data_IF_477284138842
#
_entry.id   IF_477284138842
#
_cell.length_a   1.000
_cell.length_b   1.000
_cell.length_c   1.000
_cell.angle_alpha   90.00
_cell.angle_beta   90.00
_cell.angle_gamma   90.00
#
_symmetry.space_group_name_H-M   'P 1'
#
loop_
_entity.id
_entity.type
_entity.pdbx_description
1 polymer ?
#
# COMPACT_ATOMS: atom_id res chain seq x y z
N UNK A 1 -20.21 11.10 -23.78
CA UNK A 1 -19.92 12.42 -22.43
C UNK A 1 -18.67 11.90 -22.42
N UNK A 2 -18.20 13.32 -23.11
CA UNK A 2 -16.25 13.30 -23.03
C UNK A 2 -16.00 13.67 -21.75
N UNK A 3 -15.31 12.85 -21.18
CA UNK A 3 -14.52 13.88 -19.67
C UNK A 3 -13.15 14.60 -20.25
N UNK A 4 -12.93 15.46 -20.40
CA UNK A 4 -12.00 16.33 -20.06
C UNK A 4 -11.23 15.70 -19.17
N UNK A 5 -9.93 15.43 -20.08
CA UNK A 5 -8.57 15.30 -19.30
C UNK A 5 -7.86 16.11 -19.25
N UNK A 6 -8.26 17.77 -19.29
CA UNK A 6 -7.06 18.52 -19.47
C UNK A 6 -6.96 19.36 -17.89
N UNK A 7 -8.27 19.22 -16.99
CA UNK A 7 -7.52 20.03 -15.63
C UNK A 7 -6.74 19.66 -15.00
N UNK A 8 -6.26 18.46 -14.53
CA UNK A 8 -5.19 17.70 -13.78
C UNK A 8 -3.48 18.56 -14.02
N UNK A 9 -3.24 18.81 -15.14
CA UNK A 9 -2.24 19.56 -15.70
C UNK A 9 -1.82 20.74 -14.84
N UNK A 10 -2.87 21.50 -15.42
CA UNK A 10 -2.66 22.98 -14.61
C UNK A 10 -2.67 22.96 -12.74
N UNK A 11 -3.63 22.20 -12.33
CA UNK A 11 -3.90 21.98 -11.02
C UNK A 11 -2.10 21.67 -10.38
N UNK A 12 -1.31 20.75 -11.10
CA UNK A 12 -0.03 19.80 -10.52
C UNK A 12 0.59 21.68 -10.77
N UNK A 13 0.97 22.13 -11.57
CA UNK A 13 1.56 23.45 -12.05
C UNK A 13 1.24 24.45 -11.53
N UNK A 14 -0.14 24.92 -10.65
CA UNK A 14 -0.70 25.71 -9.41
C UNK A 14 0.04 25.45 -8.00
N UNK A 15 -0.12 23.97 -7.45
CA UNK A 15 0.44 23.41 -7.01
C UNK A 15 2.25 23.85 -6.73
N UNK A 16 2.97 23.37 -7.59
CA UNK A 16 4.18 23.91 -7.75
C UNK A 16 4.90 25.44 -7.44
N UNK A 17 3.82 25.84 -8.09
CA UNK A 17 4.24 27.34 -8.15
C UNK A 17 3.71 28.07 -6.68
N UNK A 18 2.55 27.57 -6.33
CA UNK A 18 2.39 27.83 -4.64
C UNK A 18 3.22 27.47 -3.87
N UNK A 19 4.26 26.21 -4.07
CA UNK A 19 4.94 25.69 -2.94
C UNK A 19 6.33 26.63 -3.26
N UNK A 20 6.81 27.47 -4.45
CA UNK A 20 7.83 28.17 -4.75
C UNK A 20 7.01 29.88 -3.64
N UNK A 21 6.14 30.02 -3.47
CA UNK A 21 5.53 31.20 -3.40
C UNK A 21 5.44 31.18 -1.61
N UNK A 22 5.27 30.36 -1.07
CA UNK A 22 4.86 29.72 0.25
C UNK A 22 6.48 29.71 0.86
N UNK A 23 7.64 29.66 0.08
CA UNK A 23 9.10 30.00 0.93
C UNK A 23 9.70 31.41 1.10
N UNK A 24 8.99 31.98 1.96
CA UNK A 24 9.52 33.36 2.72
C UNK A 24 11.34 33.21 2.76
N UNK A 25 12.04 34.30 2.99
CA UNK A 25 13.05 34.11 3.32
C UNK A 25 13.70 34.20 4.48
N UNK A 26 13.49 32.75 5.02
CA UNK A 26 12.88 32.62 6.01
C UNK A 26 14.58 32.68 6.93
N UNK A 27 15.10 33.41 7.97
CA UNK A 27 16.48 33.66 8.52
C UNK A 27 17.47 32.56 8.44
N UNK A 28 18.48 32.71 7.68
CA UNK A 28 19.52 31.14 7.75
C UNK A 28 19.90 30.30 8.53
N UNK A 29 20.08 30.79 10.31
CA UNK A 29 20.27 30.50 11.30
C UNK A 29 19.38 29.17 11.89
N UNK A 30 17.94 29.68 11.07
CA UNK A 30 16.94 28.94 12.29
C UNK A 30 16.72 27.40 11.14
N UNK A 31 17.57 27.35 9.64
CA UNK A 31 17.24 26.23 8.89
C UNK A 31 17.96 24.86 9.29
N UNK A 32 19.14 24.60 10.02
CA UNK A 32 20.53 24.29 10.36
C UNK A 32 19.71 23.45 11.43
N UNK A 33 19.32 24.46 12.36
CA UNK A 33 18.29 23.97 13.70
C UNK A 33 17.10 22.70 13.25
N UNK A 34 16.49 23.41 12.33
CA UNK A 34 14.96 22.56 12.20
C UNK A 34 15.69 21.56 11.27
N UNK A 35 16.24 20.98 10.90
CA UNK A 35 16.59 20.43 9.47
C UNK A 35 17.59 19.23 10.88
N UNK A 36 18.08 19.70 11.77
CA UNK A 36 18.42 19.02 13.15
C UNK A 36 17.49 18.41 13.61
N UNK A 37 16.33 19.06 14.29
CA UNK A 37 15.50 18.69 14.87
C UNK A 37 14.85 17.71 14.13
N UNK A 38 14.33 17.77 12.93
CA UNK A 38 13.63 16.78 12.34
C UNK A 38 14.14 15.58 11.85
N UNK A 39 15.62 15.42 11.65
CA UNK A 39 16.18 14.20 11.68
C UNK A 39 16.38 13.24 12.55
N UNK A 40 16.50 14.23 13.99
CA UNK A 40 16.38 13.76 15.21
C UNK A 40 14.81 12.76 15.73
N UNK A 41 14.44 13.59 15.56
CA UNK A 41 12.56 13.58 15.65
C UNK A 41 12.39 11.71 14.46
N UNK A 42 12.80 11.55 13.02
CA UNK A 42 13.00 10.79 12.33
C UNK A 42 13.49 9.81 12.88
N UNK A 43 14.70 9.37 13.47
CA UNK A 43 15.51 8.96 14.52
C UNK A 43 15.40 7.96 15.17
N UNK A 44 14.92 8.99 16.55
CA UNK A 44 13.59 8.17 17.16
C UNK A 44 12.74 7.34 17.00
N UNK A 45 11.74 7.82 15.63
CA UNK A 45 10.95 6.58 15.23
C UNK A 45 11.38 6.07 14.65
N UNK A 46 12.92 5.97 14.04
CA UNK A 46 13.19 4.63 13.54
C UNK A 46 13.33 3.86 14.25
N UNK A 47 14.00 3.81 15.50
CA UNK A 47 14.06 2.34 16.54
C UNK A 47 13.31 1.97 16.50
N UNK A 48 11.73 2.42 16.97
CA UNK A 48 10.81 1.16 17.07
C UNK A 48 10.25 0.34 16.10
N UNK A 49 10.84 1.02 14.92
CA UNK A 49 10.47 0.52 13.29
C UNK A 49 11.32 -0.49 13.12
N UNK A 50 12.36 -0.53 13.63
CA UNK A 50 13.60 -1.72 13.48
C UNK A 50 13.22 -2.89 14.98
N UNK A 51 12.92 -2.14 15.77
CA UNK A 51 12.59 -2.93 16.89
C UNK A 51 11.08 -4.08 16.45
N UNK A 52 10.42 -3.66 16.40
CA UNK A 52 9.51 -4.22 15.53
C UNK A 52 9.48 -5.04 14.18
N UNK A 53 10.57 -4.74 13.50
CA UNK A 53 10.52 -5.71 12.40
C UNK A 53 11.98 -6.61 12.84
N UNK A 54 12.23 -6.53 13.62
CA UNK A 54 13.13 -7.53 14.41
C UNK A 54 12.47 -8.64 15.14
N UNK A 55 11.42 -8.48 16.30
CA UNK A 55 10.35 -8.72 16.77
C UNK A 55 9.56 -9.76 15.87
N UNK A 56 8.75 -8.84 14.97
CA UNK A 56 8.17 -9.89 14.16
C UNK A 56 8.65 -10.78 13.52
N UNK A 57 10.50 -10.55 12.92
CA UNK A 57 11.18 -11.87 12.24
C UNK A 57 11.55 -12.60 13.51
N UNK A 58 11.76 -13.02 14.71
CA UNK A 58 11.56 -13.81 16.01
C UNK A 58 10.07 -14.20 16.03
N UNK A 59 9.11 -13.33 16.36
CA UNK A 59 7.91 -14.17 16.37
C UNK A 59 7.55 -15.01 15.41
N UNK A 60 7.62 -14.40 13.82
CA UNK A 60 7.31 -14.99 12.34
C UNK A 60 7.28 -16.55 12.59
N UNK A 61 5.96 -16.85 12.86
CA UNK A 61 5.79 -18.85 13.08
C UNK A 61 4.97 -18.75 11.68
N UNK A 62 4.67 -17.90 10.97
CA UNK A 62 3.91 -17.87 9.59
C UNK A 62 4.83 -17.26 8.35
N UNK A 63 4.60 -17.96 7.18
CA UNK A 63 5.05 -17.47 5.90
C UNK A 63 4.55 -16.15 5.32
N UNK A 64 3.68 -15.74 6.00
CA UNK A 64 2.95 -14.44 5.74
C UNK A 64 4.09 -13.52 7.13
N UNK A 65 4.04 -13.59 8.01
CA UNK A 65 4.97 -12.92 8.59
C UNK A 65 6.46 -12.85 8.33
N UNK A 66 6.84 -13.96 7.82
CA UNK A 66 8.62 -14.06 7.20
C UNK A 66 8.30 -13.31 6.04
N UNK A 67 7.16 -12.53 5.22
CA UNK A 67 7.40 -11.83 3.96
C UNK A 67 7.57 -10.43 4.16
N UNK A 68 7.08 -9.78 5.47
CA UNK A 68 6.67 -8.64 6.30
C UNK A 68 8.22 -8.22 6.74
N UNK A 69 8.63 -8.83 7.68
CA UNK A 69 9.81 -8.56 8.79
C UNK A 69 10.95 -8.24 7.99
N UNK A 70 11.19 -8.58 6.54
CA UNK A 70 12.86 -7.88 5.90
C UNK A 70 12.63 -6.63 5.58
N UNK A 71 11.34 -6.20 4.73
CA UNK A 71 11.17 -4.88 4.12
C UNK A 71 11.05 -3.73 5.34
N UNK A 72 10.53 -4.25 6.30
CA UNK A 72 10.40 -3.35 7.70
C UNK A 72 11.94 -2.82 8.27
N UNK A 73 12.39 -4.17 8.50
CA UNK A 73 13.96 -4.08 9.51
C UNK A 73 15.00 -3.10 8.23
N UNK A 74 14.71 -3.29 6.77
CA UNK A 74 15.43 -2.51 5.90
C UNK A 74 14.84 -1.17 5.76
N UNK A 75 13.64 -1.13 5.39
CA UNK A 75 13.21 0.36 5.68
C UNK A 75 13.38 0.63 6.86
N UNK A 76 13.28 0.43 8.08
CA UNK A 76 13.40 0.94 9.56
C UNK A 76 15.32 1.59 9.93
N UNK A 77 16.09 0.48 9.62
CA UNK A 77 17.57 0.54 9.14
C UNK A 77 18.13 1.95 8.13
N UNK A 78 17.14 2.16 6.85
CA UNK A 78 17.92 3.46 5.97
C UNK A 78 17.23 3.94 6.56
N UNK A 79 15.82 4.24 7.64
CA UNK A 79 15.76 5.67 7.61
C UNK A 79 16.20 6.21 8.98
N UNK A 80 17.03 5.48 9.99
CA UNK A 80 18.15 4.98 10.86
C UNK A 80 19.20 5.98 10.55
N UNK A 81 19.82 5.44 9.11
CA UNK A 81 21.07 6.00 8.48
C UNK A 81 21.12 7.47 7.85
N UNK A 82 19.59 7.61 7.27
CA UNK A 82 19.85 9.06 6.50
C UNK A 82 19.23 9.70 7.80
N UNK A 83 18.35 9.41 8.66
CA UNK A 83 18.00 10.83 9.96
C UNK A 83 19.48 11.25 10.30
N UNK A 84 20.42 9.91 11.17
CA UNK A 84 22.01 10.14 11.27
C UNK A 84 22.63 10.95 10.39
N UNK A 85 22.86 10.72 9.23
CA UNK A 85 23.39 11.69 8.46
C UNK A 85 22.91 12.79 8.72
N UNK A 86 21.39 12.96 8.81
CA UNK A 86 21.08 14.96 7.87
C UNK A 86 21.45 15.33 9.65
N UNK A 87 21.35 14.23 10.73
CA UNK A 87 21.37 15.00 12.37
C UNK A 87 23.23 15.78 12.26
N UNK A 88 23.74 14.69 12.07
CA UNK A 88 25.48 14.93 12.20
C UNK A 88 25.88 16.31 10.78
N UNK A 89 25.31 15.93 9.85
CA UNK A 89 25.49 17.36 8.55
C UNK A 89 24.98 18.93 9.19
N UNK A 90 23.31 18.71 9.55
CA UNK A 90 23.00 20.17 9.93
C UNK A 90 23.82 20.25 11.49
N UNK A 91 24.08 19.54 12.37
CA UNK A 91 24.42 19.72 13.91
C UNK A 91 26.28 20.19 14.04
N UNK A 92 26.56 19.53 13.37
CA UNK A 92 28.31 19.68 13.06
C UNK A 92 28.94 20.39 11.91
N UNK A 93 27.55 21.03 10.80
CA UNK A 93 27.84 21.43 10.31
C UNK A 93 28.95 21.42 8.66
N UNK A 94 28.76 20.04 9.05
CA UNK A 94 29.91 18.94 7.35
C UNK A 94 28.84 19.17 6.32
N UNK A 95 29.47 19.81 5.22
CA UNK A 95 29.03 20.26 4.09
C UNK A 95 28.76 19.14 3.12
N UNK A 96 29.34 17.78 3.17
CA UNK A 96 29.61 16.75 2.20
C UNK A 96 28.52 15.95 2.59
N UNK A 97 28.24 15.60 4.15
CA UNK A 97 27.34 14.62 4.53
C UNK A 97 26.13 15.65 4.40
N UNK A 98 25.69 16.68 4.41
CA UNK A 98 24.51 17.24 3.88
C UNK A 98 23.98 17.24 2.34
N UNK A 99 25.69 17.29 1.81
CA UNK A 99 24.84 17.11 0.36
C UNK A 99 24.91 15.55 0.38
N UNK A 100 25.44 14.94 0.45
CA UNK A 100 24.79 13.01 0.23
C UNK A 100 23.56 13.63 1.18
N UNK A 101 23.35 13.40 2.55
CA UNK A 101 21.66 13.72 2.57
C UNK A 101 20.56 14.29 1.85
N UNK A 102 20.94 15.43 1.37
CA UNK A 102 20.44 15.73 -0.15
C UNK A 102 19.94 15.32 -1.37
N UNK A 103 21.10 14.47 -2.08
CA UNK A 103 20.92 13.93 -3.13
C UNK A 103 19.73 12.10 -2.84
N UNK A 104 20.18 12.14 -1.20
CA UNK A 104 19.10 10.81 -0.64
C UNK A 104 17.81 11.39 -1.20
N UNK A 105 17.42 12.07 0.35
CA UNK A 105 16.29 12.82 -0.33
C UNK A 105 15.72 13.38 -1.60
N UNK A 106 16.54 13.45 -2.76
CA UNK A 106 15.92 14.06 -3.79
C UNK A 106 15.71 12.63 -4.28
N UNK A 107 16.14 11.69 -4.76
CA UNK A 107 16.23 10.44 -5.18
C UNK A 107 14.83 9.71 -4.48
N UNK A 108 14.88 9.54 -3.10
CA UNK A 108 13.64 9.74 -2.14
C UNK A 108 12.42 10.28 -3.13
N UNK A 109 12.41 11.34 -3.43
CA UNK A 109 10.85 12.38 -3.76
C UNK A 109 10.87 11.80 -5.42
N UNK A 110 12.04 11.47 -6.15
CA UNK A 110 11.67 10.96 -7.57
C UNK A 110 11.15 9.47 -7.46
N UNK A 111 11.46 8.81 -6.96
CA UNK A 111 11.23 6.86 -6.83
C UNK A 111 9.25 7.40 -6.23
N UNK A 112 9.64 8.20 -5.17
CA UNK A 112 8.28 8.23 -4.80
C UNK A 112 7.25 8.53 -5.84
N UNK A 113 7.18 9.82 -6.25
CA UNK A 113 6.47 10.81 -7.60
C UNK A 113 6.04 8.80 -8.80
N UNK A 114 7.63 8.67 -9.19
CA UNK A 114 7.17 7.31 -10.05
C UNK A 114 6.50 6.78 -9.38
N UNK A 115 6.79 5.92 -7.78
CA UNK A 115 5.50 5.16 -7.66
C UNK A 115 4.16 5.23 -7.68
N UNK A 116 3.99 6.95 -7.17
CA UNK A 116 2.46 7.34 -7.50
C UNK A 116 1.72 7.27 -8.65
N UNK A 117 2.73 7.88 -9.54
CA UNK A 117 2.32 7.28 -11.06
C UNK A 117 2.08 5.77 -11.55
N UNK A 118 2.84 5.38 -10.96
CA UNK A 118 2.95 3.71 -11.35
C UNK A 118 1.61 3.06 -10.93
N UNK A 119 1.45 3.58 -9.60
CA UNK A 119 0.18 3.04 -8.59
C UNK A 119 -1.07 3.48 -9.06
N UNK A 120 -1.12 4.67 -9.89
CA UNK A 120 -2.83 4.92 -10.41
C UNK A 120 -2.58 4.34 -12.13
N UNK A 121 -1.13 4.36 -12.62
CA UNK A 121 -1.48 3.67 -13.89
C UNK A 121 -2.74 2.14 -13.84
N UNK A 122 -1.55 0.99 -12.86
CA UNK A 122 -1.58 -0.12 -12.79
C UNK A 122 -3.36 -0.54 -11.95
N UNK A 123 -3.83 0.59 -11.24
CA UNK A 123 -4.87 0.72 -10.16
C UNK A 123 -6.00 1.14 -11.09
N UNK A 124 -6.09 1.74 -12.03
CA UNK A 124 -6.43 2.77 -12.97
C UNK A 124 -8.15 1.53 -13.74
N UNK A 125 -7.67 0.21 -14.00
CA UNK A 125 -8.71 -1.18 -14.17
C UNK A 125 -9.24 -1.57 -13.21
N UNK A 126 -10.29 -2.33 -13.45
CA UNK A 126 -10.45 -3.12 -12.50
C UNK A 126 -12.27 -2.80 -11.75
N UNK A 127 -13.00 -3.40 -12.38
CA UNK A 127 -14.08 -2.54 -11.22
C UNK A 127 -14.95 -4.00 -11.20
N UNK A 128 -15.64 -4.44 -9.45
CA UNK A 128 -16.58 -5.56 -9.36
C UNK A 128 -17.32 -4.91 -10.30
N UNK A 129 -17.98 -6.36 -10.47
CA UNK A 129 -19.52 -6.70 -11.31
C UNK A 129 -20.63 -6.48 -10.03
N UNK A 130 -20.90 -5.80 -10.03
CA UNK A 130 -22.81 -5.14 -9.19
C UNK A 130 -23.88 -6.28 -9.64
N UNK A 131 -24.46 -6.80 -8.93
CA UNK A 131 -25.62 -7.71 -8.81
C UNK A 131 -26.50 -7.21 -8.40
N UNK A 132 -28.11 -7.32 -8.84
CA UNK A 132 -29.09 -6.86 -8.83
C UNK A 132 -29.29 -7.49 -7.72
N UNK A 133 -29.92 -6.48 -6.57
CA UNK A 133 -30.21 -7.01 -5.35
C UNK A 133 -29.69 -8.17 -4.30
N UNK A 134 -28.07 -7.67 -4.55
CA UNK A 134 -27.20 -7.78 -3.37
C UNK A 134 -25.96 -6.63 -3.03
N UNK A 135 -25.69 -6.67 -1.54
CA UNK A 135 -24.93 -5.75 -1.15
C UNK A 135 -23.68 -5.62 -1.79
N UNK A 136 -23.49 -7.11 -2.29
CA UNK A 136 -21.50 -7.19 -2.30
C UNK A 136 -21.57 -7.01 -4.21
N UNK A 137 -20.55 -6.99 -4.49
CA UNK A 137 -19.91 -7.08 -5.96
C UNK A 137 -19.01 -8.76 -6.21
N UNK A 138 -19.25 -8.96 -7.36
CA UNK A 138 -18.56 -9.57 -8.26
C UNK A 138 -17.46 -9.66 -8.62
N UNK A 139 -16.32 -10.19 -8.49
CA UNK A 139 -14.82 -9.59 -8.95
C UNK A 139 -14.45 -10.87 -9.99
N UNK A 140 -13.84 -10.17 -11.06
CA UNK A 140 -13.13 -11.02 -12.23
C UNK A 140 -12.35 -10.50 -12.88
N UNK A 141 -10.99 -12.16 -12.78
CA UNK A 141 -9.45 -11.38 -12.63
C UNK A 141 -9.31 -11.17 -13.94
N UNK A 142 -9.82 -10.81 -15.33
CA UNK A 142 -9.78 -10.54 -16.49
C UNK A 142 -10.07 -8.60 -16.53
N UNK A 143 -10.82 -8.26 -15.20
CA UNK A 143 -10.89 -6.73 -15.48
C UNK A 143 -9.74 -6.09 -15.13
N UNK A 144 -8.59 -6.93 -14.32
CA UNK A 144 -7.77 -6.23 -14.23
C UNK A 144 -6.46 -5.38 -14.97
N UNK A 145 -5.66 -4.96 -14.74
CA UNK A 145 -4.28 -4.66 -15.39
C UNK A 145 -3.53 -6.22 -15.52
N UNK A 146 -2.99 -6.45 -16.92
CA UNK A 146 -1.93 -7.76 -17.10
C UNK A 146 -1.22 -7.83 -16.15
N UNK A 147 -0.70 -7.13 -15.46
CA UNK A 147 0.35 -6.85 -14.55
C UNK A 147 0.32 -7.43 -13.66
N UNK A 148 -0.82 -6.75 -12.89
CA UNK A 148 -1.77 -7.43 -11.60
C UNK A 148 -2.27 -9.09 -11.92
N UNK A 149 -2.30 -9.54 -12.71
CA UNK A 149 -3.10 -10.75 -13.49
C UNK A 149 -2.03 -11.73 -13.23
N UNK A 150 -0.90 -11.22 -13.74
CA UNK A 150 0.43 -12.41 -13.58
C UNK A 150 1.30 -12.00 -12.71
N UNK A 151 0.98 -11.30 -11.86
CA UNK A 151 1.71 -11.14 -10.17
C UNK A 151 0.16 -12.56 -9.24
N UNK A 152 -0.58 -12.03 -9.63
CA UNK A 152 -1.57 -13.14 -8.59
C UNK A 152 -1.67 -14.58 -9.26
N UNK A 153 -1.35 -14.27 -10.49
CA UNK A 153 -1.24 -15.85 -11.08
C UNK A 153 0.07 -16.43 -11.33
N UNK A 154 1.16 -15.97 -10.21
CA UNK A 154 2.20 -16.57 -10.03
C UNK A 154 2.27 -17.41 -9.01
N UNK A 155 2.14 -18.58 -9.25
CA UNK A 155 2.09 -20.13 -8.09
C UNK A 155 3.14 -19.55 -6.67
N UNK A 156 4.43 -19.08 -6.79
CA UNK A 156 5.47 -18.67 -5.85
C UNK A 156 4.98 -17.55 -5.36
N UNK A 157 4.41 -16.52 -6.02
CA UNK A 157 3.91 -15.62 -5.13
C UNK A 157 2.03 -15.83 -4.48
N UNK A 158 1.40 -16.34 -5.49
CA UNK A 158 0.16 -16.28 -4.77
C UNK A 158 0.18 -17.61 -3.74
N UNK A 159 0.73 -18.95 -3.19
CA UNK A 159 0.95 -20.12 -2.36
C UNK A 159 1.24 -18.99 -0.96
N UNK A 160 2.11 -17.84 -1.03
CA UNK A 160 2.06 -16.83 -0.34
C UNK A 160 1.30 -16.13 0.46
N UNK A 161 0.66 -15.35 -0.80
CA UNK A 161 -0.66 -14.59 -0.58
C UNK A 161 -1.67 -15.50 0.25
N UNK A 162 -2.13 -16.72 -0.34
CA UNK A 162 -2.89 -17.50 0.12
C UNK A 162 -2.80 -17.78 2.00
N UNK A 163 -1.17 -18.14 2.10
CA UNK A 163 -1.38 -18.65 3.36
C UNK A 163 -0.88 -17.37 4.31
N UNK A 164 -1.30 -15.84 3.98
CA UNK A 164 -1.58 -14.96 4.74
C UNK A 164 -3.37 -14.99 4.65
N UNK A 165 -3.97 -15.13 3.93
CA UNK A 165 -5.49 -14.97 4.15
C UNK A 165 -5.96 -15.92 5.05
N UNK A 166 -5.21 -17.29 4.51
CA UNK A 166 -5.53 -17.84 5.51
C UNK A 166 -5.35 -18.02 7.43
N UNK A 167 -4.55 -17.39 7.39
CA UNK A 167 -3.70 -16.83 8.91
C UNK A 167 -4.57 -15.91 9.38
N UNK A 168 -4.82 -14.61 8.50
CA UNK A 168 -5.47 -13.32 8.83
C UNK A 168 -7.04 -14.13 9.37
N UNK A 169 -7.52 -15.47 8.83
CA UNK A 169 -9.17 -15.58 9.55
C UNK A 169 -10.20 -15.41 8.58
N UNK A 170 -9.85 -14.44 7.47
CA UNK A 170 -10.73 -13.88 6.93
C UNK A 170 -12.05 -14.54 6.72
N UNK A 171 -12.21 -15.65 6.27
CA UNK A 171 -12.74 -16.56 5.77
C UNK A 171 -13.90 -16.98 7.31
N UNK A 172 -13.06 -17.36 8.40
CA UNK A 172 -13.22 -17.40 9.96
C UNK A 172 -14.37 -16.72 10.32
N UNK A 173 -13.93 -15.23 10.22
CA UNK A 173 -14.47 -14.31 10.74
C UNK A 173 -16.06 -14.07 10.10
N UNK A 174 -15.66 -14.27 8.82
CA UNK A 174 -17.03 -14.26 7.93
C UNK A 174 -18.06 -15.17 8.22
N UNK A 175 -17.24 -16.77 8.67
CA UNK A 175 -18.88 -17.88 9.25
C UNK A 175 -19.23 -17.42 10.30
N UNK A 176 -18.25 -16.84 11.30
CA UNK A 176 -18.76 -16.58 13.04
C UNK A 176 -19.90 -15.45 12.65
N UNK A 177 -19.79 -14.57 11.69
CA UNK A 177 -20.60 -13.17 11.46
C UNK A 177 -21.58 -13.63 11.35
N UNK A 178 -21.84 -14.23 10.28
CA UNK A 178 -23.21 -14.99 9.61
C UNK A 178 -23.67 -15.85 9.65
N UNK A 179 -23.34 -16.87 10.81
CA UNK A 179 -23.87 -17.79 10.85
C UNK A 179 -24.72 -18.44 10.69
N UNK A 180 -25.80 -17.31 11.35
CA UNK A 180 -26.81 -17.51 11.46
C UNK A 180 -28.00 -17.18 10.56
N UNK A 181 -27.43 -16.23 9.82
CA UNK A 181 -27.94 -15.36 8.09
C UNK A 181 -28.48 -16.42 7.12
N UNK A 182 -29.80 -16.38 6.84
CA UNK A 182 -30.20 -16.47 6.09
C UNK A 182 -29.86 -16.64 4.84
N UNK A 183 -29.88 -17.02 3.64
CA UNK A 183 -29.34 -16.80 2.39
C UNK A 183 -29.95 -15.39 1.94
N UNK A 184 -30.82 -15.20 1.74
CA UNK A 184 -31.98 -13.89 1.31
C UNK A 184 -30.95 -12.58 2.31
N UNK A 185 -30.94 -12.53 3.50
CA UNK A 185 -30.09 -11.94 4.67
C UNK A 185 -28.68 -11.65 3.96
N UNK A 186 -27.62 -12.68 3.93
CA UNK A 186 -26.50 -12.67 3.56
C UNK A 186 -26.03 -12.25 2.22
N UNK A 187 -27.25 -12.42 1.46
CA UNK A 187 -27.19 -11.63 -0.36
C UNK A 187 -27.42 -10.15 -0.08
N UNK A 188 -28.08 -9.71 0.87
CA UNK A 188 -27.72 -8.47 1.23
C UNK A 188 -27.07 -7.37 2.15
N UNK A 189 -26.12 -8.42 2.19
CA UNK A 189 -24.68 -7.98 3.42
C UNK A 189 -23.79 -7.25 2.16
N UNK A 190 -23.58 -6.28 3.08
CA UNK A 190 -21.98 -5.12 2.58
C UNK A 190 -20.71 -6.32 2.79
N UNK A 191 -20.47 -7.37 1.67
CA UNK A 191 -19.39 -8.20 1.88
C UNK A 191 -18.30 -7.23 1.22
N UNK A 192 -16.89 -7.56 2.02
CA UNK A 192 -15.77 -7.12 1.51
C UNK A 192 -15.39 -7.51 0.02
N UNK A 193 -14.49 -7.64 -0.58
CA UNK A 193 -14.43 -8.37 -2.18
C UNK A 193 -13.40 -9.27 -1.43
N UNK A 194 -12.71 -9.80 -0.71
CA UNK A 194 -12.40 -10.50 -0.21
C UNK A 194 -12.99 -12.21 0.21
N UNK A 195 -14.35 -11.20 1.34
CA UNK A 195 -15.03 -12.59 1.44
C UNK A 195 -15.97 -12.90 0.25
N UNK A 196 -16.76 -11.97 -0.37
CA UNK A 196 -17.30 -12.08 -1.75
C UNK A 196 -16.52 -13.10 -2.74
N UNK A 197 -14.90 -12.64 -2.77
CA UNK A 197 -14.44 -13.90 -3.84
C UNK A 197 -13.43 -15.01 -3.09
N UNK A 198 -13.07 -15.68 -1.96
CA UNK A 198 -12.65 -16.41 -1.35
C UNK A 198 -13.41 -17.18 -0.50
N UNK A 199 -14.63 -16.27 0.29
CA UNK A 199 -15.06 -17.44 1.46
C UNK A 199 -16.93 -18.06 1.08
N UNK A 200 -17.36 -17.61 0.06
CA UNK A 200 -18.16 -17.74 -0.87
C UNK A 200 -17.72 -18.45 -2.27
N UNK A 201 -18.89 -19.32 -2.89
CA UNK A 201 -18.49 -20.10 -4.52
C UNK A 201 -19.08 -18.43 -4.84
N UNK A 202 -18.49 -18.67 -6.50
CA UNK A 202 -19.20 -17.43 -7.08
C UNK A 202 -20.71 -17.74 -7.59
N UNK A 203 -21.42 -16.75 -7.80
CA UNK A 203 -22.99 -16.82 -8.16
C UNK A 203 -23.06 -17.79 -9.42
N UNK A 204 -22.54 -17.45 -10.06
CA UNK A 204 -22.44 -18.41 -11.32
C UNK A 204 -22.47 -19.89 -11.26
N UNK A 205 -22.23 -20.51 -9.88
CA UNK A 205 -21.67 -21.60 -9.52
C UNK A 205 -23.51 -22.41 -9.17
N UNK A 206 -24.41 -22.08 -9.32
CA UNK A 206 -25.85 -22.05 -8.56
C UNK A 206 -25.54 -23.34 -7.46
N UNK A 207 -24.93 -23.22 -6.60
CA UNK A 207 -24.42 -24.19 -5.37
C UNK A 207 -25.97 -23.59 -4.48
N UNK A 208 -26.04 -24.79 -3.78
CA UNK A 208 -27.56 -24.35 -2.47
C UNK A 208 -26.65 -24.43 -1.56
N UNK A 209 -27.12 -23.01 -0.79
CA UNK A 209 -27.08 -21.88 0.24
C UNK A 209 -26.75 -23.02 1.51
N UNK A 210 -26.45 -23.68 2.79
CA UNK A 210 -26.30 -24.27 3.41
C UNK A 210 -25.87 -23.50 5.09
N UNK A 211 -24.60 -22.95 5.01
CA UNK A 211 -23.96 -21.46 5.43
C UNK A 211 -23.06 -20.92 4.89
N UNK A 212 -22.73 -19.87 5.71
CA UNK A 212 -21.64 -18.97 4.55
C UNK A 212 -20.76 -19.31 3.90
N UNK A 213 -20.15 -20.54 4.67
CA UNK A 213 -18.93 -21.21 4.23
C UNK A 213 -19.57 -22.67 3.23
N UNK A 214 -20.28 -23.24 3.63
CA UNK A 214 -20.64 -24.24 3.37
C UNK A 214 -21.93 -24.23 2.38
N UNK A 215 -21.87 -24.86 0.79
CA UNK A 215 -22.36 -24.61 -0.05
C UNK A 215 -22.50 -26.31 -0.59
N UNK A 216 -23.82 -26.79 -0.53
CA UNK A 216 -23.71 -28.01 -1.87
C UNK A 216 -23.75 -28.04 -3.26
N UNK A 217 -23.13 -28.65 -3.82
CA UNK A 217 -23.11 -28.71 -5.49
C UNK A 217 -24.24 -29.99 -5.41
N UNK A 218 -25.02 -29.39 -6.18
CA UNK A 218 -26.18 -30.04 -7.40
C UNK A 218 -25.69 -31.06 -8.01
N UNK A 219 -24.59 -31.18 -8.54
CA UNK A 219 -23.87 -32.11 -9.05
C UNK A 219 -24.67 -31.92 -10.55
N UNK A 220 -24.91 -30.26 -10.72
CA UNK A 220 -25.18 -29.18 -12.38
C UNK A 220 -23.74 -28.47 -12.12
N UNK A 221 -22.89 -28.94 -12.80
CA UNK A 221 -21.52 -28.69 -13.49
C UNK A 221 -21.42 -27.96 -14.57
N UNK A 222 -22.55 -27.61 -15.14
CA UNK A 222 -22.89 -26.98 -16.26
C UNK A 222 -22.31 -25.79 -16.51
N UNK A 223 -21.51 -25.25 -15.65
CA UNK A 223 -20.90 -23.72 -15.15
C UNK A 223 -20.03 -24.05 -16.09
N UNK A 224 -19.60 -22.72 -17.08
CA UNK A 224 -18.86 -22.65 -17.80
C UNK A 224 -17.09 -21.80 -16.81
N UNK A 225 -17.81 -21.64 -15.36
CA UNK A 225 -16.50 -20.79 -14.37
C UNK A 225 -15.59 -21.97 -14.09
N UNK A 226 -14.62 -21.80 -14.03
CA UNK A 226 -13.68 -22.90 -13.35
C UNK A 226 -13.46 -22.22 -11.86
N UNK A 227 -13.75 -21.66 -11.52
CA UNK A 227 -13.89 -21.14 -9.88
C UNK A 227 -14.88 -22.47 -9.25
N UNK A 228 -16.09 -22.88 -10.02
CA UNK A 228 -16.84 -23.81 -9.47
C UNK A 228 -16.60 -25.40 -9.05
N UNK A 229 -15.14 -25.45 -10.01
CA UNK A 229 -14.70 -26.70 -9.67
C UNK A 229 -13.79 -26.49 -8.63
N UNK A 230 -12.84 -25.30 -8.18
CA UNK A 230 -12.39 -24.89 -7.77
C UNK A 230 -12.63 -25.24 -6.12
N UNK A 231 -14.10 -24.73 -5.67
CA UNK A 231 -14.28 -24.89 -4.89
C UNK A 231 -14.35 -25.75 -4.00
N UNK A 232 -14.32 -25.94 -2.40
CA UNK A 232 -14.69 -27.03 -1.57
C UNK A 232 -15.29 -26.72 -0.31
N UNK A 233 -15.91 -27.10 0.41
CA UNK A 233 -16.07 -26.46 1.85
C UNK A 233 -15.07 -26.78 3.09
N UNK A 234 -14.05 -27.08 2.78
CA UNK A 234 -12.72 -26.87 3.73
C UNK A 234 -12.56 -25.80 3.99
N UNK A 235 -12.30 -25.21 5.55
CA UNK A 235 -12.00 -23.85 5.56
C UNK A 235 -10.24 -23.91 5.53
N UNK A 236 -9.81 -24.75 5.04
CA UNK A 236 -8.45 -24.43 4.61
C UNK A 236 -8.59 -23.97 3.33
N UNK A 237 -9.59 -24.70 2.15
CA UNK A 237 -9.51 -24.71 0.98
C UNK A 237 -10.18 -23.55 0.49
N UNK A 238 -11.49 -23.81 0.77
CA UNK A 238 -12.70 -22.37 0.47
C UNK A 238 -12.52 -22.36 -1.41
N UNK A 239 -12.51 -20.95 -1.52
CA UNK A 239 -12.34 -20.35 -2.48
C UNK A 239 -10.95 -19.69 -2.54
N UNK A 240 -10.05 -19.85 -1.72
CA UNK A 240 -8.45 -19.21 -2.13
C UNK A 240 -7.88 -19.67 -3.47
N UNK A 241 -8.07 -20.54 -3.95
CA UNK A 241 -7.24 -20.64 -5.26
C UNK A 241 -8.23 -20.10 -6.50
N UNK A 242 -9.40 -19.76 -5.86
CA UNK A 242 -10.43 -19.49 -7.48
C UNK A 242 -9.81 -18.31 -7.78
N UNK A 243 -9.91 -17.33 -9.42
CA UNK A 243 -9.98 -16.53 -9.51
C UNK A 243 -10.68 -15.15 -9.12
N UNK A 244 -11.82 -15.92 -8.96
CA UNK A 244 -12.86 -14.31 -7.80
C UNK A 244 -12.07 -13.90 -6.58
N UNK A 245 -11.68 -15.10 -5.69
CA UNK A 245 -10.35 -14.65 -4.71
C UNK A 245 -9.01 -13.94 -5.23
N UNK A 246 -8.73 -14.24 -6.30
CA UNK A 246 -7.59 -13.92 -6.74
C UNK A 246 -7.90 -12.27 -7.04
N UNK A 247 -8.87 -11.97 -7.48
CA UNK A 247 -9.63 -10.47 -8.61
C UNK A 247 -10.18 -9.64 -6.85
N UNK A 248 -10.72 -10.58 -6.05
CA UNK A 248 -11.11 -9.41 -4.85
C UNK A 248 -9.80 -9.52 -3.94
N UNK A 249 -9.03 -9.83 -3.99
CA UNK A 249 -7.53 -9.53 -3.29
C UNK A 249 -7.22 -8.51 -4.25
N UNK A 250 -7.47 -8.25 -5.53
CA UNK A 250 -6.93 -7.21 -5.90
C UNK A 250 -7.37 -5.85 -5.88
N UNK A 251 -8.98 -6.21 -5.54
CA UNK A 251 -10.01 -4.70 -5.69
C UNK A 251 -9.62 -4.39 -3.98
N UNK A 252 -9.24 -5.44 -3.04
CA UNK A 252 -9.44 -4.80 -1.68
C UNK A 252 -7.22 -3.96 -1.38
N UNK A 253 -6.47 -4.62 -2.62
CA UNK A 253 -5.29 -3.57 -2.28
C UNK A 253 -5.63 -2.04 -3.39
N UNK A 254 -6.24 -2.31 -4.42
CA UNK A 254 -7.12 -1.26 -5.25
C UNK A 254 -7.49 0.21 -4.36
N UNK A 255 -8.82 -0.08 -3.81
CA UNK A 255 -9.62 0.45 -2.83
C UNK A 255 -8.64 1.12 -1.55
N UNK A 256 -7.61 0.10 -0.92
CA UNK A 256 -6.68 0.49 0.08
C UNK A 256 -5.59 1.39 -0.82
N UNK A 257 -4.92 1.54 -2.07
CA UNK A 257 -3.94 2.12 -2.42
C UNK A 257 -4.68 3.62 -2.99
N UNK A 258 -5.97 4.16 -3.52
CA UNK A 258 -6.34 5.48 -3.09
C UNK A 258 -6.14 5.95 -2.15
N UNK A 259 -6.40 5.21 -0.85
CA UNK A 259 -6.19 6.12 0.50
C UNK A 259 -4.42 6.45 0.66
N UNK A 260 -4.34 4.86 0.02
CA UNK A 260 -2.32 5.45 0.36
C UNK A 260 -2.15 6.08 -0.61
N UNK A 261 -2.63 6.47 -1.65
CA UNK A 261 -1.78 7.72 -2.48
C UNK A 261 -2.09 8.96 -2.26
N UNK A 262 -3.44 9.32 -1.46
CA UNK A 262 -3.25 10.61 -0.71
C UNK A 262 -2.46 10.68 0.65
N UNK A 263 -2.37 9.69 0.84
CA UNK A 263 -0.86 9.78 2.37
C UNK A 263 0.20 10.30 1.97
N UNK A 264 0.34 9.93 0.39
CA UNK A 264 1.78 9.58 0.24
C UNK A 264 2.05 10.86 -0.73
N UNK A 265 1.09 11.50 -0.98
CA UNK A 265 1.38 12.98 -1.68
C UNK A 265 1.18 13.87 -0.38
N UNK A 266 0.89 13.46 0.63
CA UNK A 266 1.07 14.70 1.43
C UNK A 266 2.35 14.24 2.10
N UNK A 267 2.99 13.14 2.69
CA UNK A 267 4.42 13.02 2.56
C UNK A 267 5.04 13.90 1.22
N UNK A 268 4.59 13.71 0.55
CA UNK A 268 5.80 13.89 -0.66
C UNK A 268 5.67 15.58 -0.99
N UNK A 269 4.40 16.39 -0.21
CA UNK A 269 4.84 17.80 -0.05
C UNK A 269 5.78 17.78 1.41
N UNK A 270 5.59 17.61 1.85
CA UNK A 270 6.33 17.65 3.43
C UNK A 270 7.73 17.13 2.94
N UNK A 271 7.94 16.18 2.48
CA UNK A 271 9.55 16.06 1.82
C UNK A 271 10.26 17.23 0.70
N UNK A 272 9.22 17.58 0.11
CA UNK A 272 9.40 18.76 -0.71
C UNK A 272 10.38 20.23 -0.06
N UNK A 273 9.38 20.51 1.04
CA UNK A 273 9.38 21.34 2.29
C UNK A 273 10.84 21.20 2.49
N UNK A 274 10.99 19.79 3.51
CA UNK A 274 11.94 19.27 3.81
C UNK A 274 13.14 19.47 3.27
N UNK A 275 13.40 19.13 1.92
CA UNK A 275 14.45 19.41 1.02
C UNK A 275 14.52 20.90 0.61
N UNK A 276 13.74 21.40 0.61
CA UNK A 276 14.23 22.86 0.70
C UNK A 276 14.56 23.53 1.49
N UNK A 277 14.10 23.73 2.46
CA UNK A 277 15.10 23.42 4.00
C UNK A 277 16.33 22.80 3.77
N UNK A 278 16.35 22.39 3.48
CA UNK A 278 17.60 21.53 3.61
C UNK A 278 18.91 22.08 2.48
N UNK A 279 18.48 22.46 1.18
CA UNK A 279 19.11 23.31 0.48
C UNK A 279 19.08 24.46 1.74
N UNK A 280 18.19 25.22 1.82
CA UNK A 280 19.11 26.38 2.70
C UNK A 280 20.00 26.48 3.13
N UNK A 281 19.78 24.85 4.20
CA UNK A 281 20.93 24.70 5.23
C UNK A 281 22.54 24.28 5.06
N UNK A 282 22.41 23.30 3.92
CA UNK A 282 23.46 23.19 2.91
C UNK A 282 24.43 24.77 2.23
N UNK A 283 23.69 25.86 1.68
CA UNK A 283 24.30 26.67 1.44
C UNK A 283 24.79 27.70 2.71
N UNK A 284 23.92 27.62 3.75
CA UNK A 284 24.24 28.43 5.05
C UNK A 284 25.81 27.86 5.54
N UNK A 285 25.40 26.56 5.43
CA UNK A 285 27.37 25.68 6.22
C UNK A 285 27.97 25.64 5.18
N UNK A 286 27.70 25.55 3.88
CA UNK A 286 29.15 26.15 2.87
C UNK A 286 29.61 27.12 2.91
N UNK A 287 28.74 28.15 3.18
CA UNK A 287 29.61 29.73 3.01
C UNK A 287 30.21 30.38 4.11
N UNK A 288 29.69 29.51 5.75
CA UNK A 288 30.18 29.71 6.57
C UNK A 288 31.48 28.92 6.50
N UNK A 289 31.81 27.81 5.94
CA UNK A 289 32.56 27.23 5.83
C UNK A 289 33.77 27.36 5.16
N UNK A 290 33.50 28.40 3.98
CA UNK A 290 34.40 29.08 3.40
C UNK A 290 34.88 30.26 3.85
N UNK A 291 34.29 31.47 4.80
CA UNK A 291 34.49 32.66 6.18
C UNK A 291 35.88 32.01 6.68
N UNK A 292 35.51 30.78 7.50
CA UNK A 292 36.87 29.76 8.17
C UNK A 292 38.17 29.74 7.61
N UNK A 293 37.72 29.95 6.44
CA UNK A 293 39.34 29.46 5.40
C UNK A 293 40.39 30.63 5.00
N UNK A 294 39.31 31.91 5.53
CA UNK A 294 40.79 33.16 5.53
C UNK A 294 40.73 33.56 6.73
#
# INVERSE_FOLDING_TARGET
>A
MVLDVGTGKEEYLTVISFVWDLTPPFTMKISNNLVGLLNFITFLLSIPIVVAGVWLSKQGSTECEKFLDKPVIILGVFLMLVSLAGLIGACCRVSWLLWVYLLVMFLLIVVLFAFTIFAFAVTNKGAGKVLSDKGYKEYRLGDYSNWLQKRVNSTKNWNKIKSCLIDSKVCSTFQEKYVNDTISELYKENLSALQAGCCKPSDDCQFTYVSPTNWNNNGNTSSSNPDCNTWANDARVLCFNCQSCKAGLLDNIKSNWKKTAVVNIVFLIFLIVVYSVGCCAFRNTRRDNEYWKH
#
